data_IF_183887394763
#
_entry.id   IF_183887394763
#
_cell.length_a   1.000
_cell.length_b   1.000
_cell.length_c   1.000
_cell.angle_alpha   90.00
_cell.angle_beta   90.00
_cell.angle_gamma   90.00
#
_symmetry.space_group_name_H-M   'P 1'
#
loop_
_entity.id
_entity.type
_entity.pdbx_description
1 polymer ?
#
# COMPACT_ATOMS: atom_id res chain seq x y z
N UNK A 1 -4.02 43.06 -2.31
CA UNK A 1 -2.43 43.48 -2.07
C UNK A 1 -2.62 44.93 -1.05
N UNK A 2 -2.20 45.15 0.19
CA UNK A 2 -2.16 46.80 0.05
C UNK A 2 -0.35 47.01 0.06
N UNK A 3 -0.58 48.43 -0.05
CA UNK A 3 0.34 49.03 -0.66
C UNK A 3 0.51 50.30 0.28
N UNK A 4 2.05 50.66 0.85
CA UNK A 4 2.30 51.79 1.71
C UNK A 4 1.91 52.96 0.32
N UNK A 5 1.51 53.69 1.05
CA UNK A 5 1.01 54.98 0.15
C UNK A 5 1.53 56.30 1.15
N UNK A 6 1.84 57.38 0.37
CA UNK A 6 2.02 58.56 1.37
C UNK A 6 1.20 60.01 0.50
N UNK A 7 0.10 60.36 0.61
CA UNK A 7 -1.04 61.28 0.25
C UNK A 7 -0.30 62.49 0.89
N UNK A 8 0.27 63.68 0.06
CA UNK A 8 0.62 65.17 0.38
C UNK A 8 -0.67 65.92 0.03
N UNK A 9 -1.32 65.76 -1.20
CA UNK A 9 -2.82 66.42 -1.94
C UNK A 9 -3.68 65.46 -1.56
N UNK A 10 -4.98 65.34 -2.22
CA UNK A 10 -6.09 64.80 -2.27
C UNK A 10 -5.83 64.27 -4.37
N UNK A 11 -4.98 64.98 -4.69
CA UNK A 11 -4.89 63.95 -5.98
C UNK A 11 -3.22 64.03 -6.22
N UNK A 12 -2.34 64.39 -5.27
CA UNK A 12 -1.03 63.54 -5.22
C UNK A 12 -0.46 62.72 -4.37
N UNK A 13 -0.54 61.52 -4.65
CA UNK A 13 0.11 60.57 -3.71
C UNK A 13 1.26 59.63 -4.20
N UNK A 14 2.18 59.05 -3.32
CA UNK A 14 3.03 58.33 -4.05
C UNK A 14 3.05 57.20 -3.63
N UNK A 15 3.32 56.06 -3.71
CA UNK A 15 2.97 54.23 -3.89
C UNK A 15 4.52 53.81 -3.71
N UNK A 16 4.07 52.98 -2.51
CA UNK A 16 5.80 52.03 -2.93
C UNK A 16 5.14 51.00 -3.29
N UNK A 17 6.51 50.49 -4.47
CA UNK A 17 6.10 49.23 -5.20
C UNK A 17 7.30 48.20 -4.98
N UNK A 18 8.16 48.45 -3.59
CA UNK A 18 8.72 47.69 -3.24
C UNK A 18 8.52 47.02 -1.71
N UNK A 19 9.56 47.26 -0.81
CA UNK A 19 9.85 46.25 0.17
C UNK A 19 8.60 46.65 1.55
N UNK A 20 7.82 48.07 1.00
CA UNK A 20 6.13 48.17 1.96
C UNK A 20 5.13 47.64 1.56
N UNK A 21 5.66 47.19 0.19
CA UNK A 21 3.68 46.36 -0.26
C UNK A 21 3.70 44.78 0.31
N UNK A 22 2.68 44.60 0.86
CA UNK A 22 1.96 43.43 1.13
C UNK A 22 1.35 42.66 0.31
N UNK A 23 1.11 41.84 -0.24
CA UNK A 23 0.46 40.74 -0.94
C UNK A 23 -0.36 40.49 -0.18
N UNK A 24 -1.34 40.02 0.48
CA UNK A 24 -2.37 38.95 1.13
C UNK A 24 -3.02 38.54 0.26
N UNK A 25 -2.86 36.93 0.28
CA UNK A 25 -3.18 35.71 -0.24
C UNK A 25 -4.77 35.65 0.86
N UNK A 26 -5.83 34.38 -0.12
CA UNK A 26 -6.13 33.96 0.96
C UNK A 26 -5.81 32.75 1.41
N UNK A 27 -6.28 32.92 2.84
CA UNK A 27 -5.76 31.56 3.76
C UNK A 27 -6.15 30.57 3.53
N UNK A 28 -4.91 29.87 2.45
CA UNK A 28 -5.54 28.15 2.22
C UNK A 28 -6.57 27.37 3.43
N UNK A 29 -7.30 27.48 3.15
CA UNK A 29 -8.39 26.53 4.13
C UNK A 29 -7.74 24.85 3.94
N UNK A 30 -7.04 24.68 3.59
CA UNK A 30 -5.91 23.68 3.68
C UNK A 30 -4.58 23.79 3.83
N UNK A 31 -3.65 24.87 4.39
CA UNK A 31 -2.65 24.90 5.58
C UNK A 31 -3.00 24.05 7.06
N UNK A 32 -3.80 23.60 7.42
CA UNK A 32 -4.08 22.95 8.71
C UNK A 32 -3.65 21.68 8.59
N UNK A 33 -2.17 21.17 8.47
CA UNK A 33 -2.07 19.58 8.30
C UNK A 33 -1.18 19.03 8.48
N UNK A 34 0.43 19.97 8.21
CA UNK A 34 1.74 18.92 8.25
C UNK A 34 3.02 19.72 9.01
N UNK A 35 2.58 21.02 9.23
CA UNK A 35 4.19 21.96 9.19
C UNK A 35 3.82 22.26 10.83
N UNK A 36 3.06 23.38 11.31
CA UNK A 36 2.94 23.94 12.57
C UNK A 36 2.01 23.77 13.60
N UNK A 37 2.49 22.32 14.00
CA UNK A 37 2.09 21.67 15.33
C UNK A 37 3.28 21.69 16.27
N UNK A 38 3.23 22.67 17.38
CA UNK A 38 4.40 22.80 17.86
C UNK A 38 4.53 21.08 18.30
N UNK A 39 5.69 20.79 18.35
CA UNK A 39 6.03 19.61 18.92
C UNK A 39 5.97 19.26 20.45
N UNK A 40 5.08 19.02 21.06
CA UNK A 40 5.50 19.16 22.47
C UNK A 40 5.60 18.07 22.70
N UNK A 41 6.31 18.24 24.15
CA UNK A 41 7.16 17.11 24.67
C UNK A 41 6.05 15.83 25.26
N UNK A 42 6.16 14.95 24.82
CA UNK A 42 5.29 13.72 24.64
C UNK A 42 5.50 13.43 26.69
N UNK A 43 3.56 13.37 27.30
CA UNK A 43 3.35 12.59 28.42
C UNK A 43 3.25 11.46 28.67
N UNK A 44 2.87 10.86 27.45
CA UNK A 44 2.28 10.09 27.83
C UNK A 44 3.34 8.65 28.16
N UNK A 45 2.55 7.56 28.50
CA UNK A 45 3.45 6.36 29.89
C UNK A 45 3.30 5.06 28.46
N UNK A 46 4.03 4.04 28.79
CA UNK A 46 4.25 2.80 28.51
C UNK A 46 4.87 2.76 26.99
N UNK A 47 4.04 1.85 26.22
CA UNK A 47 4.44 1.86 24.17
C UNK A 47 2.83 1.36 23.89
N UNK A 48 2.96 2.20 22.78
CA UNK A 48 2.49 2.06 21.68
C UNK A 48 2.58 1.41 19.95
N UNK A 49 1.68 0.39 19.42
CA UNK A 49 1.57 -0.03 18.60
C UNK A 49 0.93 0.33 17.65
N UNK A 50 0.94 0.58 16.38
CA UNK A 50 0.57 0.82 15.44
C UNK A 50 0.71 0.02 14.20
N UNK A 51 -0.59 0.17 13.35
CA UNK A 51 -0.48 -0.49 11.46
C UNK A 51 -0.73 0.84 11.31
N UNK A 52 0.45 1.01 10.16
CA UNK A 52 0.33 1.62 9.10
C UNK A 52 -0.04 0.98 8.04
N UNK A 53 -1.60 1.91 7.10
CA UNK A 53 -1.99 1.17 5.65
C UNK A 53 -1.75 2.36 5.05
N UNK A 54 -1.42 1.41 3.34
CA UNK A 54 -1.31 3.11 2.57
C UNK A 54 -1.96 1.91 1.57
N UNK A 55 -2.86 3.18 1.25
CA UNK A 55 -3.81 3.53 -0.32
C UNK A 55 -3.55 4.40 -1.16
N UNK A 56 -3.17 3.57 -1.85
CA UNK A 56 -2.59 4.32 -3.41
C UNK A 56 -4.33 4.57 -4.13
N UNK A 57 -4.32 5.85 -4.58
CA UNK A 57 -5.60 6.84 -5.24
C UNK A 57 -4.89 7.28 -6.56
N UNK A 58 -3.88 6.87 -7.01
CA UNK A 58 -3.56 7.20 -8.50
C UNK A 58 -4.14 6.13 -9.25
N UNK A 59 -4.90 6.35 -9.87
CA UNK A 59 -5.14 5.71 -11.38
C UNK A 59 -5.43 6.24 -12.33
N UNK A 60 -5.31 5.84 -13.60
CA UNK A 60 -5.97 6.49 -14.60
C UNK A 60 -7.24 6.82 -14.74
N UNK A 61 -8.23 6.10 -13.99
CA UNK A 61 -9.72 6.87 -13.90
C UNK A 61 -9.49 8.28 -13.11
N UNK A 62 -8.45 8.36 -11.99
CA UNK A 62 -8.53 9.49 -10.85
C UNK A 62 -7.52 10.58 -11.53
N UNK A 63 -6.48 10.21 -12.64
CA UNK A 63 -5.32 10.73 -13.13
C UNK A 63 -5.33 10.96 -14.21
N UNK A 64 -6.23 10.95 -15.34
CA UNK A 64 -6.12 10.50 -16.71
C UNK A 64 -4.81 11.29 -17.64
N UNK A 65 -4.64 12.37 -16.72
CA UNK A 65 -3.51 12.93 -17.88
C UNK A 65 -2.21 12.21 -17.66
N UNK A 66 -1.46 12.01 -19.05
CA UNK A 66 -0.47 11.14 -18.86
C UNK A 66 0.30 10.26 -18.14
N UNK A 67 -1.12 9.31 -17.69
CA UNK A 67 -0.80 8.32 -16.90
C UNK A 67 -0.02 7.02 -17.60
N UNK A 68 0.71 6.50 -17.03
CA UNK A 68 1.85 5.84 -17.25
C UNK A 68 1.46 4.31 -17.31
N UNK A 69 0.66 4.15 -18.51
CA UNK A 69 -0.16 2.99 -18.03
C UNK A 69 0.44 1.53 -18.06
N UNK A 70 1.65 1.38 -18.66
CA UNK A 70 2.78 -0.13 -18.29
C UNK A 70 3.94 -0.03 -17.09
N UNK A 71 3.85 1.25 -16.71
CA UNK A 71 5.35 1.42 -15.28
C UNK A 71 4.80 2.13 -14.59
N UNK A 72 3.37 2.38 -13.97
CA UNK A 72 2.76 2.98 -13.01
C UNK A 72 2.88 2.13 -11.57
N UNK A 73 3.45 2.59 -10.83
CA UNK A 73 3.72 1.38 -9.17
C UNK A 73 4.11 2.28 -8.41
N UNK A 74 3.78 2.18 -7.43
CA UNK A 74 4.60 2.94 -5.51
C UNK A 74 5.81 2.12 -5.35
N UNK A 75 6.95 2.94 -5.43
CA UNK A 75 8.08 2.43 -4.55
C UNK A 75 7.78 1.78 -3.25
N UNK A 76 9.06 1.11 -2.59
CA UNK A 76 8.91 0.48 -1.23
C UNK A 76 8.52 1.30 -0.35
N UNK A 77 7.50 1.65 0.55
CA UNK A 77 7.57 2.60 1.87
C UNK A 77 8.32 2.12 2.34
N UNK A 78 9.47 3.36 2.45
CA UNK A 78 10.50 3.46 4.28
C UNK A 78 10.52 4.84 4.76
N UNK A 79 10.32 4.16 6.08
CA UNK A 79 10.27 5.44 7.40
C UNK A 79 10.83 4.77 8.57
N UNK A 80 10.57 5.19 9.72
CA UNK A 80 10.60 5.04 11.07
C UNK A 80 9.60 5.71 11.96
N UNK A 81 9.57 5.31 13.27
CA UNK A 81 9.62 5.96 14.69
C UNK A 81 10.30 6.37 15.14
N UNK A 82 10.08 7.74 15.41
CA UNK A 82 11.37 8.48 15.47
C UNK A 82 11.17 9.75 16.79
N UNK A 83 12.33 10.47 17.54
CA UNK A 83 12.24 11.54 18.22
C UNK A 83 12.64 12.85 17.03
N UNK A 84 11.85 14.11 18.26
CA UNK A 84 12.41 15.32 17.03
C UNK A 84 13.66 15.96 16.69
N UNK A 85 14.86 14.70 16.50
CA UNK A 85 15.88 15.37 16.81
C UNK A 85 16.59 14.66 15.67
N UNK A 86 15.66 13.59 14.90
CA UNK A 86 15.53 12.93 13.76
C UNK A 86 14.43 13.48 12.85
N UNK A 87 14.97 13.55 11.45
CA UNK A 87 14.39 14.36 10.74
C UNK A 87 14.25 13.68 9.22
N UNK A 88 13.71 13.13 8.78
CA UNK A 88 13.40 11.86 7.45
C UNK A 88 13.10 13.02 6.50
N UNK A 89 12.70 13.87 6.28
CA UNK A 89 12.10 14.80 5.25
C UNK A 89 11.29 15.57 6.01
N UNK A 90 11.47 17.46 5.47
CA UNK A 90 10.69 18.09 5.62
C UNK A 90 10.46 18.84 4.62
N UNK A 91 9.54 19.74 4.70
CA UNK A 91 9.01 21.09 3.80
C UNK A 91 9.60 21.98 3.98
N UNK A 92 10.38 22.29 2.94
CA UNK A 92 11.28 23.87 3.34
C UNK A 92 12.65 22.84 3.35
N UNK A 93 13.13 21.60 3.59
CA UNK A 93 14.15 21.33 4.28
C UNK A 93 15.09 20.55 2.64
N UNK A 94 15.79 20.04 2.83
CA UNK A 94 16.94 19.53 1.34
C UNK A 94 16.86 17.82 1.54
N UNK A 95 16.38 17.16 0.78
CA UNK A 95 16.23 15.87 0.65
C UNK A 95 17.51 15.34 1.20
N UNK A 96 17.87 14.05 1.91
CA UNK A 96 19.03 13.41 1.93
C UNK A 96 19.46 12.48 0.94
N UNK A 97 20.26 12.17 1.08
CA UNK A 97 21.03 10.99 -0.40
C UNK A 97 20.44 9.82 -0.14
N UNK A 98 19.99 9.48 0.98
CA UNK A 98 18.49 8.36 1.23
C UNK A 98 17.11 8.66 0.43
N UNK A 99 16.78 10.23 0.62
CA UNK A 99 15.44 10.88 0.13
C UNK A 99 15.68 10.66 -1.44
N UNK A 100 16.95 11.41 -2.03
CA UNK A 100 17.20 11.13 -3.11
C UNK A 100 17.05 9.86 -3.98
N UNK A 101 17.56 9.14 -3.62
CA UNK A 101 17.10 7.41 -3.71
C UNK A 101 16.06 6.39 -4.32
N UNK A 102 15.30 7.25 -2.70
CA UNK A 102 13.82 6.97 -3.26
C UNK A 102 13.12 7.55 -4.07
N UNK A 103 13.46 8.59 -3.76
CA UNK A 103 12.30 9.60 -5.31
C UNK A 103 12.61 9.62 -6.81
N UNK A 104 14.53 9.58 -7.22
CA UNK A 104 14.61 9.00 -8.07
C UNK A 104 14.33 7.88 -8.72
N UNK A 105 14.84 6.69 -7.58
CA UNK A 105 14.99 5.29 -8.72
C UNK A 105 14.15 4.11 -7.57
N UNK A 106 13.01 4.70 -6.32
CA UNK A 106 12.52 3.59 -5.64
C UNK A 106 13.23 2.75 -5.09
N UNK A 107 14.26 3.19 -4.51
CA UNK A 107 15.17 2.54 -4.07
C UNK A 107 15.52 2.88 -2.66
N UNK A 108 14.88 1.95 -1.56
CA UNK A 108 14.77 2.20 0.05
C UNK A 108 16.50 1.78 0.39
N UNK A 109 17.04 1.43 -0.18
CA UNK A 109 18.59 0.39 0.82
C UNK A 109 18.59 2.02 1.05
N UNK A 110 19.63 2.98 0.57
CA UNK A 110 20.40 4.43 1.25
C UNK A 110 19.64 4.90 2.96
N UNK A 111 18.00 5.29 2.21
CA UNK A 111 17.51 5.65 3.56
C UNK A 111 17.26 4.88 4.19
N UNK A 112 17.30 3.15 4.20
CA UNK A 112 17.25 2.06 5.53
C UNK A 112 18.56 2.49 6.57
N UNK A 113 19.49 2.24 5.63
CA UNK A 113 21.02 2.87 5.97
C UNK A 113 20.94 4.14 7.08
N UNK A 114 20.67 5.10 6.44
CA UNK A 114 20.90 6.47 7.40
C UNK A 114 19.67 6.14 8.44
N UNK A 115 18.65 5.80 8.42
CA UNK A 115 17.51 6.01 9.35
C UNK A 115 18.27 4.23 10.40
N UNK A 116 19.04 3.51 10.09
CA UNK A 116 19.49 2.54 10.77
C UNK A 116 20.83 3.22 11.91
N UNK A 117 21.73 4.36 10.70
CA UNK A 117 22.95 5.15 11.39
C UNK A 117 21.97 5.91 12.70
N UNK A 118 20.70 6.04 13.09
CA UNK A 118 20.31 6.62 13.83
C UNK A 118 19.50 6.48 15.40
N UNK A 119 20.29 5.43 15.94
CA UNK A 119 20.08 4.18 16.86
C UNK A 119 19.16 4.90 17.44
N UNK A 120 19.57 5.81 18.37
CA UNK A 120 19.64 6.59 19.74
C UNK A 120 17.70 6.98 19.54
N UNK A 121 17.57 7.49 18.34
CA UNK A 121 16.41 8.39 18.46
C UNK A 121 15.66 7.70 17.39
N UNK A 122 15.92 6.37 16.67
CA UNK A 122 14.97 5.64 15.97
C UNK A 122 14.22 4.55 16.96
N UNK A 123 13.01 4.41 16.85
CA UNK A 123 12.69 3.08 17.49
C UNK A 123 11.96 1.66 16.17
N UNK A 124 11.75 2.29 15.57
CA UNK A 124 11.37 1.14 14.49
C UNK A 124 11.55 1.61 13.13
N UNK A 125 12.39 0.74 12.66
CA UNK A 125 11.98 0.78 10.84
C UNK A 125 10.68 0.29 10.24
N UNK A 126 10.14 1.23 9.68
CA UNK A 126 9.04 0.83 8.72
C UNK A 126 9.45 0.27 7.30
N UNK A 127 8.77 -0.65 7.14
CA UNK A 127 9.13 -0.70 6.03
C UNK A 127 7.35 -1.85 5.44
N UNK A 128 7.51 -1.68 4.08
CA UNK A 128 6.15 -2.34 3.10
C UNK A 128 6.68 -2.39 1.64
N UNK A 129 5.72 -3.42 1.81
CA UNK A 129 5.95 -4.11 0.18
C UNK A 129 5.84 -2.85 -0.62
N UNK A 130 6.55 -2.70 -1.97
CA UNK A 130 6.43 -1.70 -3.25
C UNK A 130 4.95 -1.97 -4.22
N UNK A 131 4.04 -1.43 -5.44
CA UNK A 131 3.01 -2.22 -5.45
C UNK A 131 2.86 -1.69 -7.34
N UNK A 132 2.96 -2.86 -7.45
CA UNK A 132 3.21 -2.91 -9.40
C UNK A 132 1.81 -3.77 -9.84
N UNK A 133 0.78 -2.96 -10.56
CA UNK A 133 0.81 -1.92 -10.88
C UNK A 133 0.14 -0.90 -9.46
N UNK A 134 -0.14 0.32 -9.82
CA UNK A 134 0.37 1.65 -8.81
C UNK A 134 -0.97 1.47 -7.88
N UNK A 135 -2.64 1.08 -8.62
CA UNK A 135 -4.16 0.87 -8.14
C UNK A 135 -4.70 -0.46 -8.44
N UNK A 136 -5.09 -1.44 -7.36
CA UNK A 136 -5.81 -2.53 -7.67
C UNK A 136 -7.01 -2.36 -6.79
N UNK A 137 -7.94 -2.79 -6.86
CA UNK A 137 -9.09 -2.91 -6.16
C UNK A 137 -8.43 -4.05 -4.75
N UNK A 138 -9.15 -3.29 -3.78
CA UNK A 138 -8.58 -4.60 -2.46
C UNK A 138 -9.35 -5.49 -2.00
N UNK A 139 -10.24 -6.00 -2.75
CA UNK A 139 -10.79 -7.25 -3.40
C UNK A 139 -9.38 -8.11 -3.90
N UNK A 140 -9.05 -7.53 -4.88
CA UNK A 140 -7.83 -8.25 -5.48
C UNK A 140 -6.11 -8.13 -5.09
N UNK A 141 -6.12 -6.84 -4.47
CA UNK A 141 -4.44 -6.93 -3.58
C UNK A 141 -5.23 -5.61 -2.42
N UNK A 142 -4.41 -6.66 -1.59
CA UNK A 142 -4.61 -5.65 0.17
C UNK A 142 -3.49 -4.67 0.02
N UNK A 143 -4.11 -3.55 1.02
CA UNK A 143 -3.16 -2.29 0.91
C UNK A 143 -2.05 -2.85 1.84
N UNK A 144 -0.84 -2.33 1.40
CA UNK A 144 0.62 -2.30 1.78
C UNK A 144 0.54 -1.64 3.64
N UNK A 145 0.90 -2.71 4.05
CA UNK A 145 1.07 -2.45 5.60
C UNK A 145 2.44 -2.85 6.37
N UNK A 146 2.61 -1.74 7.43
CA UNK A 146 3.75 -2.24 8.33
C UNK A 146 3.15 -1.94 9.86
N UNK A 147 3.86 -2.55 10.66
CA UNK A 147 3.25 -2.44 12.25
C UNK A 147 5.19 -1.37 12.85
N UNK A 148 4.84 -0.78 14.09
CA UNK A 148 5.77 0.41 14.22
C UNK A 148 5.10 0.41 15.63
N UNK A 149 6.46 0.36 16.37
CA UNK A 149 5.99 1.31 18.04
C UNK A 149 6.52 2.55 18.19
N UNK A 150 5.80 2.81 19.03
CA UNK A 150 6.32 4.14 19.80
C UNK A 150 6.16 4.34 21.14
N UNK A 151 7.24 5.05 21.98
CA UNK A 151 7.29 5.50 23.28
C UNK A 151 7.22 7.02 23.09
N UNK A 152 7.53 7.28 24.75
CA UNK A 152 7.92 8.85 24.88
C UNK A 152 8.25 9.81 24.49
N UNK A 153 9.42 8.96 24.08
CA UNK A 153 10.72 9.74 23.68
C UNK A 153 10.79 10.02 22.09
N UNK A 154 10.27 8.87 21.56
CA UNK A 154 10.03 8.09 19.75
C UNK A 154 8.47 8.13 19.86
N UNK A 155 7.87 9.49 19.91
CA UNK A 155 6.65 9.21 19.63
C UNK A 155 6.07 9.93 18.33
N UNK A 156 7.16 10.51 17.54
CA UNK A 156 7.10 10.83 16.01
C UNK A 156 6.73 9.62 14.94
N UNK A 157 6.18 10.12 13.69
CA UNK A 157 6.08 8.36 12.60
C UNK A 157 6.66 9.48 11.34
N UNK A 158 7.32 9.16 10.38
CA UNK A 158 7.63 9.35 9.28
C UNK A 158 7.88 8.52 8.16
N UNK A 159 7.47 8.46 6.96
CA UNK A 159 7.86 8.03 5.74
C UNK A 159 7.85 8.25 4.45
N UNK A 160 8.05 7.39 3.70
CA UNK A 160 8.08 7.94 1.98
C UNK A 160 7.96 7.30 0.80
N UNK A 161 7.41 7.16 -0.21
CA UNK A 161 7.34 5.98 -1.03
C UNK A 161 7.41 7.14 -2.29
N UNK A 162 7.82 6.32 -3.35
CA UNK A 162 8.11 7.20 -4.76
C UNK A 162 6.32 6.98 -5.75
N UNK A 163 6.14 8.05 -6.21
CA UNK A 163 4.89 7.98 -7.23
C UNK A 163 5.86 7.85 -8.93
N UNK A 164 6.09 6.37 -8.85
CA UNK A 164 6.50 6.31 -10.41
C UNK A 164 5.79 5.85 -11.13
N UNK A 165 6.41 5.96 -12.97
CA UNK A 165 7.66 6.85 -13.25
C UNK A 165 7.46 8.33 -12.36
N UNK A 166 8.65 9.33 -12.07
CA UNK A 166 8.47 10.46 -11.76
C UNK A 166 9.93 11.04 -11.77
N UNK A 167 10.29 11.82 -11.89
CA UNK A 167 11.60 13.07 -12.39
C UNK A 167 12.26 12.58 -10.72
N UNK A 168 11.40 12.86 -9.51
CA UNK A 168 11.72 12.88 -7.90
C UNK A 168 10.62 12.99 -7.54
N UNK A 169 9.48 12.29 -7.65
CA UNK A 169 8.13 13.00 -7.01
C UNK A 169 8.10 11.44 -5.90
N UNK A 170 7.41 12.21 -4.72
CA UNK A 170 7.12 10.80 -3.32
C UNK A 170 6.14 11.38 -2.77
N UNK A 171 4.97 10.57 -1.98
CA UNK A 171 4.42 10.95 -0.74
C UNK A 171 4.73 10.44 0.26
N UNK A 172 4.27 11.08 1.97
CA UNK A 172 4.52 10.25 3.00
C UNK A 172 4.03 11.20 4.03
N UNK A 173 4.37 10.98 5.11
CA UNK A 173 4.33 12.07 5.94
C UNK A 173 5.61 12.21 7.30
N UNK A 174 5.56 13.43 7.37
CA UNK A 174 6.72 14.15 8.30
C UNK A 174 6.13 14.31 9.37
N UNK A 175 7.50 14.16 10.49
CA UNK A 175 7.41 14.05 11.85
C UNK A 175 5.51 13.80 12.32
N UNK A 176 5.17 13.15 12.47
CA UNK A 176 3.71 12.62 12.53
C UNK A 176 3.72 12.55 14.25
N UNK A 177 2.84 13.05 15.16
CA UNK A 177 2.53 12.78 16.36
C UNK A 177 1.42 12.24 16.91
N UNK A 178 2.13 10.78 17.14
CA UNK A 178 1.29 10.26 18.15
C UNK A 178 0.98 9.97 19.30
N UNK A 179 1.66 10.96 20.10
CA UNK A 179 1.23 11.74 21.40
C UNK A 179 0.13 12.36 21.70
N UNK A 180 -0.76 12.55 22.36
CA UNK A 180 -1.98 13.18 22.81
C UNK A 180 -1.76 14.07 23.74
N UNK A 181 -2.12 15.47 23.75
CA UNK A 181 -2.12 16.29 25.12
C UNK A 181 -2.89 15.54 26.55
N UNK A 182 -3.39 14.88 26.53
CA UNK A 182 -4.02 14.01 27.69
C UNK A 182 -3.39 12.33 27.89
N UNK A 183 -2.02 13.21 27.66
CA UNK A 183 -0.95 11.78 27.82
C UNK A 183 -1.14 10.60 27.54
N UNK A 184 -1.93 10.06 26.99
CA UNK A 184 -2.66 9.15 25.62
C UNK A 184 -1.61 9.14 24.45
N UNK A 185 -2.28 7.64 24.23
CA UNK A 185 -1.90 7.45 22.25
C UNK A 185 -2.87 7.73 21.42
N UNK A 186 -2.79 8.42 20.24
CA UNK A 186 -3.98 8.65 19.15
C UNK A 186 -4.63 7.09 18.98
N UNK A 187 -5.93 6.81 18.83
CA UNK A 187 -6.16 5.67 18.70
C UNK A 187 -6.67 5.72 17.19
N UNK A 188 -6.35 6.96 16.01
CA UNK A 188 -6.76 6.21 14.35
C UNK A 188 -6.18 8.05 14.19
N UNK A 189 -5.12 7.76 12.89
CA UNK A 189 -4.72 8.88 11.84
C UNK A 189 -5.65 8.36 10.53
N UNK A 190 -6.45 9.49 9.67
CA UNK A 190 -6.90 9.13 8.42
C UNK A 190 -5.95 10.46 8.19
N UNK A 191 -5.11 10.35 7.16
CA UNK A 191 -4.80 11.17 6.38
C UNK A 191 -3.90 11.29 4.55
N UNK A 192 -5.18 12.13 3.89
CA UNK A 192 -4.58 12.44 2.69
C UNK A 192 -3.25 12.58 2.08
N UNK A 193 -3.06 12.56 0.95
CA UNK A 193 -1.61 12.67 0.43
C UNK A 193 -1.64 13.37 -1.31
N UNK A 194 -0.88 14.32 -0.76
CA UNK A 194 -0.76 15.09 -2.32
C UNK A 194 1.28 14.73 -2.79
N UNK A 195 1.36 14.67 -4.25
CA UNK A 195 2.35 14.56 -4.46
C UNK A 195 3.80 15.57 -4.02
N UNK A 196 4.93 15.54 -3.34
CA UNK A 196 5.61 16.42 -3.61
C UNK A 196 6.85 16.24 -4.25
N UNK A 197 7.90 17.34 -4.31
CA UNK A 197 9.29 17.34 -5.31
C UNK A 197 9.90 17.09 -4.42
N UNK A 198 11.26 16.62 -4.49
CA UNK A 198 12.56 16.54 -3.71
C UNK A 198 13.67 17.43 -4.15
N UNK A 199 13.08 18.31 -5.14
CA UNK A 199 14.38 19.04 -5.54
C UNK A 199 15.52 18.39 -5.88
N UNK A 200 15.65 17.27 -6.72
CA UNK A 200 17.10 16.58 -7.05
C UNK A 200 16.69 16.59 -8.52
N UNK A 201 15.55 16.43 -9.69
CA UNK A 201 15.30 16.47 -10.89
C UNK A 201 14.29 17.14 -11.46
N UNK A 202 15.00 18.36 -12.45
CA UNK A 202 14.01 19.00 -12.92
C UNK A 202 13.08 18.38 -14.22
N UNK A 203 12.85 17.47 -14.04
CA UNK A 203 11.35 16.66 -15.00
C UNK A 203 10.49 17.45 -14.79
N UNK A 204 9.53 17.36 -15.96
CA UNK A 204 7.92 17.86 -15.49
C UNK A 204 7.13 17.14 -15.80
N UNK A 205 6.89 15.90 -16.26
CA UNK A 205 6.19 15.20 -16.46
C UNK A 205 6.69 13.55 -15.82
N UNK A 206 5.71 12.70 -16.00
CA UNK A 206 6.15 11.13 -15.36
C UNK A 206 7.05 10.47 -15.72
N UNK A 207 7.37 10.61 -17.43
CA UNK A 207 8.36 9.83 -18.08
C UNK A 207 9.28 10.68 -18.74
N UNK A 208 9.58 11.96 -18.21
CA UNK A 208 10.93 12.91 -18.10
C UNK A 208 11.90 12.19 -18.16
N UNK A 209 13.10 12.73 -19.28
CA UNK A 209 14.23 12.11 -19.14
C UNK A 209 15.17 12.82 -17.45
N UNK A 210 16.10 12.29 -17.11
CA UNK A 210 16.63 12.54 -16.00
C UNK A 210 17.12 14.36 -16.60
N UNK A 211 17.07 15.28 -15.47
CA UNK A 211 17.38 16.13 -16.08
C UNK A 211 17.59 17.03 -13.71
N UNK A 212 18.98 17.10 -13.52
CA UNK A 212 19.67 16.86 -12.17
C UNK A 212 19.00 18.54 -12.09
N UNK A 213 18.78 18.49 -10.93
CA UNK A 213 18.61 19.89 -10.44
C UNK A 213 19.71 20.75 -9.89
N UNK A 214 20.33 21.44 -9.96
CA UNK A 214 22.32 22.37 -9.76
C UNK A 214 21.67 23.70 -9.29
N UNK A 215 21.83 24.59 -8.44
CA UNK A 215 21.99 23.67 -7.36
C UNK A 215 20.58 22.72 -6.66
N UNK A 216 20.58 22.02 -5.68
CA UNK A 216 19.07 21.12 -5.02
C UNK A 216 18.37 22.50 -4.60
N UNK A 217 17.43 22.02 -4.92
CA UNK A 217 16.03 22.66 -4.41
C UNK A 217 15.53 22.26 -3.28
N UNK A 218 14.68 22.96 -2.49
CA UNK A 218 14.25 22.77 -1.61
C UNK A 218 12.57 21.65 -1.19
N UNK A 219 12.45 20.29 -0.67
CA UNK A 219 11.26 19.86 -0.63
C UNK A 219 9.99 20.61 -0.54
N UNK A 220 8.77 20.32 -1.81
CA UNK A 220 7.88 21.40 -1.51
C UNK A 220 7.00 20.09 -2.23
N UNK A 221 5.61 20.34 -1.49
CA UNK A 221 4.67 20.20 -2.31
C UNK A 221 4.08 20.43 -3.75
N UNK A 222 3.74 19.67 -4.86
CA UNK A 222 3.26 19.74 -6.40
C UNK A 222 2.05 21.03 -6.25
N UNK A 223 1.54 21.52 -6.83
CA UNK A 223 0.86 22.47 -7.20
C UNK A 223 0.58 22.16 -8.69
N UNK A 224 -1.02 22.31 -8.78
CA UNK A 224 -1.85 22.55 -10.27
C UNK A 224 -1.21 23.25 -10.83
N UNK A 225 -0.32 24.90 -10.81
CA UNK A 225 0.58 25.51 -11.56
C UNK A 225 1.43 25.28 -11.59
N UNK A 226 2.44 24.18 -11.59
CA UNK A 226 3.66 24.06 -11.43
C UNK A 226 4.53 24.24 -13.19
N UNK A 227 3.51 23.56 -13.60
CA UNK A 227 4.32 23.69 -15.58
C UNK A 227 2.95 23.00 -16.25
N UNK A 228 2.85 23.72 -17.04
CA UNK A 228 1.48 23.03 -18.20
C UNK A 228 1.81 22.22 -18.72
N UNK A 229 2.80 20.98 -18.93
CA UNK A 229 2.92 19.92 -18.97
C UNK A 229 3.11 19.12 -17.79
N UNK A 230 2.79 19.72 -16.91
CA UNK A 230 2.60 18.68 -15.47
C UNK A 230 1.52 17.57 -15.45
N UNK A 231 1.06 16.35 -15.25
CA UNK A 231 0.07 15.73 -15.63
C UNK A 231 -0.94 16.26 -14.18
N UNK A 232 -0.12 17.20 -13.00
CA UNK A 232 -1.44 17.69 -11.99
C UNK A 232 -1.79 18.87 -12.29
N UNK A 233 -0.90 19.51 -13.80
CA UNK A 233 -1.50 21.27 -14.37
C UNK A 233 -2.75 21.02 -14.24
N UNK A 234 -3.81 22.32 -13.84
CA UNK A 234 -5.04 22.81 -14.19
C UNK A 234 -4.73 24.60 -14.27
N UNK A 235 -5.06 24.84 -15.47
CA UNK A 235 -5.30 26.34 -15.61
C UNK A 235 -6.04 27.28 -15.06
N UNK A 236 -7.35 26.47 -14.19
CA UNK A 236 -8.65 26.86 -12.82
C UNK A 236 -7.04 27.32 -11.82
N UNK A 237 -6.35 26.38 -11.74
CA UNK A 237 -5.60 26.50 -10.29
C UNK A 237 -6.25 25.32 -9.50
N UNK A 238 -6.28 25.57 -7.92
CA UNK A 238 -7.06 24.69 -7.49
C UNK A 238 -5.66 23.47 -6.61
N UNK A 239 -6.85 22.75 -5.86
CA UNK A 239 -6.09 21.56 -5.02
C UNK A 239 -5.83 20.86 -6.05
N UNK A 240 -4.88 19.94 -5.96
CA UNK A 240 -4.41 18.79 -6.81
C UNK A 240 -5.46 17.21 -6.03
N UNK A 241 -5.91 16.59 -6.72
CA UNK A 241 -6.74 15.71 -6.44
C UNK A 241 -5.72 14.54 -5.83
N UNK A 242 -6.36 14.11 -4.79
CA UNK A 242 -5.08 13.06 -3.48
C UNK A 242 -4.80 12.07 -4.68
N UNK A 243 -3.94 11.83 -3.99
CA UNK A 243 -3.14 10.19 -5.13
C UNK A 243 -3.08 9.53 -4.55
N UNK A 244 -3.20 9.27 -2.60
CA UNK A 244 -3.15 8.34 -1.63
C UNK A 244 -3.61 8.90 -0.60
N UNK A 245 -3.95 7.82 0.20
CA UNK A 245 -4.36 7.91 1.65
C UNK A 245 -3.73 6.97 2.49
N UNK A 246 -3.47 7.48 3.85
CA UNK A 246 -2.81 6.67 4.98
C UNK A 246 -3.38 6.57 5.98
N UNK A 247 -4.10 5.47 6.30
CA UNK A 247 -4.47 5.12 7.45
C UNK A 247 -3.53 4.44 8.66
N UNK A 248 -3.47 5.19 10.02
CA UNK A 248 -2.28 4.67 11.15
C UNK A 248 -3.61 4.39 12.12
N UNK A 249 -3.64 3.21 12.33
CA UNK A 249 -4.68 2.41 13.62
C UNK A 249 -3.72 1.85 14.83
N UNK A 250 -4.00 2.70 16.01
CA UNK A 250 -3.67 1.57 16.97
C UNK A 250 -3.91 0.56 17.44
N UNK A 251 -3.13 -0.49 17.70
CA UNK A 251 -3.38 -2.25 17.21
C UNK A 251 -3.10 -2.59 18.73
N UNK A 252 -2.00 -2.16 20.08
CA UNK A 252 -2.16 -2.66 21.13
C UNK A 252 -1.26 -1.51 21.93
N UNK A 253 -1.35 -1.41 22.94
CA UNK A 253 -0.57 -0.88 23.95
C UNK A 253 0.18 -1.51 25.00
N UNK A 254 1.37 -1.33 25.66
CA UNK A 254 1.87 -1.83 26.61
C UNK A 254 2.61 -1.66 27.30
N UNK A 255 2.76 -1.34 29.17
CA UNK A 255 2.87 -1.03 30.25
C UNK A 255 1.94 0.07 30.75
N UNK A 256 2.21 0.13 32.11
CA UNK A 256 1.33 1.15 32.67
C UNK A 256 1.11 2.43 31.65
N UNK A 257 -0.01 2.84 31.69
CA UNK A 257 -0.89 3.91 30.91
C UNK A 257 -1.21 5.01 32.02
N UNK A 258 -0.82 6.32 31.84
CA UNK A 258 -0.86 7.28 32.29
C UNK A 258 -2.04 8.59 31.89
N UNK A 259 -2.83 7.88 30.95
CA UNK A 259 -3.92 8.82 29.99
C UNK A 259 -4.90 9.42 31.19
N UNK A 260 -5.59 11.00 31.14
CA UNK A 260 -6.22 11.41 31.98
C UNK A 260 -7.87 10.72 31.58
N UNK A 261 -8.03 10.70 30.50
CA UNK A 261 -9.08 10.33 30.13
C UNK A 261 -9.38 8.51 30.07
N UNK A 262 -10.42 7.92 30.32
CA UNK A 262 -10.55 6.85 30.68
C UNK A 262 -10.90 6.07 28.99
N UNK A 263 -9.99 4.98 28.38
CA UNK A 263 -10.52 4.75 26.86
C UNK A 263 -12.06 3.99 26.54
N UNK A 264 -12.03 4.34 25.68
CA UNK A 264 -13.64 3.87 25.20
C UNK A 264 -13.50 1.86 25.52
N UNK A 265 -14.34 1.48 26.06
CA UNK A 265 -14.62 -0.51 26.04
C UNK A 265 -14.12 -0.83 25.30
N UNK A 266 -14.25 -0.32 24.34
CA UNK A 266 -13.01 -1.33 23.22
C UNK A 266 -11.74 -1.58 23.29
N UNK A 267 -11.03 -0.93 24.17
CA UNK A 267 -9.71 -0.80 24.00
C UNK A 267 -9.20 -1.59 25.11
N UNK A 268 -10.06 -2.56 25.79
CA UNK A 268 -9.51 -3.92 26.80
C UNK A 268 -9.61 -4.83 26.58
N UNK A 269 -9.61 -5.95 25.58
CA UNK A 269 -9.72 -6.87 24.67
C UNK A 269 -8.81 -6.87 23.77
N UNK A 270 -7.51 -7.24 24.15
CA UNK A 270 -6.75 -8.59 23.61
C UNK A 270 -5.91 -9.60 23.82
N UNK A 271 -6.29 -10.15 25.07
CA UNK A 271 -5.39 -11.13 25.43
C UNK A 271 -6.63 -12.38 26.11
N UNK A 272 -7.50 -12.03 25.20
CA UNK A 272 -8.27 -13.51 25.37
C UNK A 272 -9.02 -14.08 23.99
N UNK A 273 -8.39 -14.33 23.05
CA UNK A 273 -8.98 -15.48 21.99
C UNK A 273 -8.60 -16.66 22.48
N UNK A 274 -9.97 -17.55 22.70
CA UNK A 274 -9.25 -18.86 23.06
C UNK A 274 -8.10 -19.75 21.81
N UNK A 275 -7.53 -20.05 22.25
CA UNK A 275 -6.24 -20.57 21.53
C UNK A 275 -7.08 -22.21 21.58
N UNK A 276 -7.48 -23.05 20.58
CA UNK A 276 -7.27 -24.39 20.46
C UNK A 276 -6.50 -25.33 21.27
N UNK A 277 -7.37 -25.90 22.72
CA UNK A 277 -6.59 -26.60 23.46
C UNK A 277 -5.92 -27.68 22.52
N UNK A 278 -4.52 -28.00 22.24
CA UNK A 278 -3.63 -28.48 22.43
C UNK A 278 -3.96 -29.66 23.60
N UNK A 279 -4.15 -30.38 24.36
CA UNK A 279 -3.88 -31.44 25.25
C UNK A 279 -2.93 -31.15 25.39
N UNK A 280 -1.68 -30.50 26.16
CA UNK A 280 -0.19 -30.60 26.70
C UNK A 280 -0.89 -31.07 28.46
N UNK A 281 -0.46 -32.31 28.62
CA UNK A 281 -0.25 -32.81 29.68
C UNK A 281 0.66 -32.54 30.73
N UNK A 282 0.36 -31.26 31.36
CA UNK A 282 0.82 -30.49 32.69
C UNK A 282 0.45 -30.71 34.27
N UNK A 283 1.01 -31.35 34.81
CA UNK A 283 0.05 -30.81 35.85
C UNK A 283 0.02 -29.26 36.52
N UNK A 284 -0.94 -28.67 36.81
CA UNK A 284 -1.72 -27.47 36.90
C UNK A 284 -0.55 -26.31 38.34
N UNK A 285 0.74 -26.98 38.40
CA UNK A 285 1.21 -26.57 39.95
C UNK A 285 2.69 -25.76 39.70
N UNK A 286 2.88 -25.70 37.98
CA UNK A 286 3.94 -25.02 38.03
C UNK A 286 3.31 -23.97 36.50
N UNK A 287 3.57 -22.94 36.55
CA UNK A 287 3.33 -21.77 35.77
C UNK A 287 4.60 -21.17 35.29
N UNK A 288 5.03 -21.50 33.38
CA UNK A 288 6.32 -21.15 32.96
C UNK A 288 5.86 -19.69 31.84
N UNK A 289 7.09 -19.13 31.43
CA UNK A 289 6.97 -18.57 30.34
C UNK A 289 6.50 -19.03 29.25
N UNK A 290 5.88 -18.46 27.81
CA UNK A 290 6.40 -19.15 26.80
C UNK A 290 7.84 -19.59 26.49
N UNK A 291 7.60 -20.33 25.76
CA UNK A 291 9.15 -20.93 25.41
C UNK A 291 10.21 -19.84 24.59
N UNK A 292 11.04 -19.56 24.63
CA UNK A 292 12.24 -18.62 23.75
C UNK A 292 11.96 -19.50 22.42
N UNK A 293 12.11 -18.57 21.25
CA UNK A 293 12.44 -18.81 20.09
C UNK A 293 13.78 -20.41 19.79
N UNK A 294 13.40 -20.91 18.87
CA UNK A 294 14.49 -22.19 18.95
C UNK A 294 15.92 -21.55 18.33
N UNK A 295 16.82 -21.91 19.12
CA UNK A 295 18.30 -21.70 18.89
C UNK A 295 18.78 -22.00 17.33
N UNK A 296 19.88 -21.46 16.51
CA UNK A 296 20.30 -21.83 15.28
C UNK A 296 21.20 -23.83 15.84
N UNK A 297 20.72 -24.25 14.59
CA UNK A 297 21.03 -25.46 14.69
C UNK A 297 22.53 -25.86 15.11
N UNK A 298 22.91 -27.06 16.15
CA UNK A 298 24.27 -27.09 16.33
C UNK A 298 25.28 -27.36 15.91
N UNK A 299 24.43 -27.85 14.44
CA UNK A 299 25.57 -28.30 12.98
C UNK A 299 25.34 -27.09 12.66
N UNK A 300 26.40 -26.50 11.58
CA UNK A 300 26.25 -26.06 10.70
C UNK A 300 26.77 -26.69 8.91
N UNK A 301 26.86 -28.06 9.61
CA UNK A 301 26.98 -28.93 8.00
C UNK A 301 25.60 -29.76 7.96
N UNK A 302 25.74 -30.53 6.90
CA UNK A 302 24.12 -31.74 6.99
C UNK A 302 24.20 -32.99 8.14
N UNK A 303 25.50 -32.24 9.09
CA UNK A 303 25.06 -33.55 10.09
C UNK A 303 24.26 -33.27 11.16
N UNK A 304 23.30 -34.19 11.44
CA UNK A 304 22.49 -34.27 12.43
C UNK A 304 22.56 -33.49 13.86
N UNK A 305 22.23 -32.06 13.78
CA UNK A 305 22.31 -31.08 15.03
C UNK A 305 21.33 -31.51 15.91
N UNK A 306 21.41 -30.52 16.92
CA UNK A 306 20.50 -30.68 17.98
C UNK A 306 19.91 -28.90 17.83
N UNK A 307 18.75 -28.26 18.00
CA UNK A 307 18.49 -27.16 18.49
C UNK A 307 17.91 -26.68 19.85
N UNK A 308 17.66 -25.81 20.66
CA UNK A 308 17.37 -25.56 21.89
C UNK A 308 16.59 -24.94 21.73
N UNK A 309 15.24 -24.51 22.98
CA UNK A 309 14.50 -23.25 23.24
C UNK A 309 14.96 -23.27 25.08
N UNK A 310 14.14 -22.51 25.59
CA UNK A 310 13.95 -22.40 26.97
C UNK A 310 12.82 -21.14 27.59
N UNK A 311 12.27 -21.50 28.62
CA UNK A 311 11.18 -21.14 29.13
C UNK A 311 11.96 -21.00 30.59
N UNK A 312 11.10 -20.08 31.23
CA UNK A 312 11.81 -19.64 32.50
C UNK A 312 10.16 -19.97 33.66
N UNK A 313 10.70 -20.68 34.48
CA UNK A 313 9.15 -20.58 35.75
C UNK A 313 9.15 -19.20 36.47
N UNK A 314 7.76 -19.28 35.75
CA UNK A 314 7.09 -17.49 36.34
C UNK A 314 6.70 -17.93 37.75
N UNK A 315 6.11 -18.83 37.97
CA UNK A 315 5.44 -19.36 39.51
C UNK A 315 5.15 -20.95 39.62
N UNK A 316 5.38 -20.99 40.76
CA UNK A 316 5.34 -22.48 41.30
C UNK A 316 4.25 -22.12 42.58
N UNK A 317 2.96 -23.11 42.69
CA UNK A 317 2.17 -23.41 43.56
C UNK A 317 2.09 -24.19 44.31
N UNK A 318 3.04 -25.05 44.22
CA UNK A 318 3.74 -26.08 45.43
C UNK A 318 5.19 -26.72 45.60
N UNK A 319 5.42 -25.69 46.22
CA UNK A 319 7.71 -26.26 46.87
C UNK A 319 7.64 -27.24 46.59
N UNK A 320 7.47 -28.77 47.04
CA UNK A 320 7.15 -29.88 47.19
C UNK A 320 6.96 -30.68 45.67
N UNK A 321 6.85 -30.23 44.59
CA UNK A 321 6.69 -30.81 42.96
C UNK A 321 7.69 -29.92 42.63
N UNK A 322 8.94 -30.91 41.56
CA UNK A 322 9.72 -30.36 41.09
C UNK A 322 8.92 -29.64 39.93
N UNK A 323 9.66 -28.65 39.26
CA UNK A 323 8.98 -28.19 37.66
C UNK A 323 10.25 -28.23 36.77
N UNK A 324 10.59 -29.39 36.43
CA UNK A 324 11.48 -29.59 35.62
C UNK A 324 12.01 -29.11 33.81
N UNK A 325 10.45 -29.01 33.10
CA UNK A 325 10.70 -28.31 32.11
C UNK A 325 10.73 -27.21 31.49
N UNK A 326 12.04 -26.43 31.73
CA UNK A 326 12.43 -25.28 31.43
C UNK A 326 13.28 -25.39 30.38
N UNK A 327 13.52 -26.35 29.80
CA UNK A 327 14.64 -26.44 28.63
C UNK A 327 13.82 -27.67 27.84
N UNK A 328 14.38 -27.57 26.41
CA UNK A 328 13.67 -28.53 25.27
C UNK A 328 14.46 -28.59 24.26
N UNK A 329 14.68 -30.03 23.59
CA UNK A 329 15.49 -29.83 23.00
C UNK A 329 15.34 -30.65 21.55
N UNK A 330 15.04 -30.19 20.36
CA UNK A 330 14.62 -30.95 18.91
C UNK A 330 15.79 -30.93 18.12
N UNK A 331 16.12 -32.37 17.51
CA UNK A 331 16.66 -32.62 15.90
C UNK A 331 16.74 -31.46 15.06
N UNK A 332 17.74 -31.26 14.43
CA UNK A 332 17.45 -30.49 13.33
C UNK A 332 18.83 -30.65 12.23
N UNK A 333 18.76 -30.00 11.30
CA UNK A 333 19.71 -29.79 10.16
C UNK A 333 20.52 -28.69 9.58
N UNK A 334 21.59 -29.11 9.22
CA UNK A 334 21.90 -27.34 8.94
C UNK A 334 21.17 -26.70 7.60
N UNK A 335 21.08 -25.44 7.90
CA UNK A 335 20.26 -24.57 6.58
C UNK A 335 20.59 -25.02 5.49
N UNK A 336 19.64 -25.36 4.38
CA UNK A 336 19.95 -26.22 3.05
C UNK A 336 20.00 -27.12 3.01
N UNK A 337 20.11 -28.14 3.65
CA UNK A 337 19.49 -29.66 3.44
C UNK A 337 18.86 -30.03 3.62
N UNK A 338 18.04 -31.10 2.73
CA UNK A 338 17.14 -32.31 2.65
C UNK A 338 17.42 -33.49 2.35
N UNK A 339 16.31 -34.35 3.23
CA UNK A 339 17.24 -35.81 2.62
C UNK A 339 16.37 -35.92 1.68
N UNK A 340 17.08 -35.26 0.00
CA UNK A 340 16.56 -36.09 -1.09
C UNK A 340 17.91 -36.09 -1.92
N UNK A 341 18.40 -37.18 -2.32
CA UNK A 341 19.97 -37.40 -3.13
C UNK A 341 20.59 -36.31 -3.61
N UNK A 342 21.90 -36.23 -3.38
CA UNK A 342 22.81 -35.39 -4.10
C UNK A 342 23.03 -35.44 -5.28
N UNK A 343 22.94 -34.41 -6.08
CA UNK A 343 23.43 -33.57 -7.15
C UNK A 343 22.25 -32.59 -7.03
N UNK A 344 22.03 -31.46 -6.39
CA UNK A 344 21.36 -30.43 -6.92
C UNK A 344 21.38 -29.16 -7.59
N UNK A 345 21.83 -29.23 -8.65
CA UNK A 345 21.45 -27.68 -9.76
C UNK A 345 20.87 -27.21 -8.88
N UNK A 346 21.29 -25.68 -9.28
CA UNK A 346 20.90 -24.91 -8.26
C UNK A 346 19.54 -23.45 -9.52
N UNK A 347 18.40 -23.86 -9.58
CA UNK A 347 16.96 -23.55 -10.61
C UNK A 347 16.31 -22.19 -9.65
N UNK A 348 15.98 -21.73 -10.62
CA UNK A 348 15.27 -20.13 -10.59
C UNK A 348 14.25 -20.79 -10.25
N UNK A 349 13.75 -19.34 -9.05
CA UNK A 349 11.52 -19.29 -9.26
C UNK A 349 10.87 -20.13 -10.58
N UNK A 350 10.02 -20.65 -10.25
CA UNK A 350 9.10 -20.65 -11.33
C UNK A 350 8.47 -19.80 -11.59
N UNK A 351 8.35 -18.97 -12.92
CA UNK A 351 7.56 -18.30 -13.47
C UNK A 351 6.16 -18.40 -13.35
N UNK A 352 5.57 -17.48 -13.24
CA UNK A 352 3.77 -17.41 -12.91
C UNK A 352 3.33 -18.40 -13.75
N UNK A 353 2.36 -18.89 -13.57
CA UNK A 353 1.55 -19.76 -14.56
C UNK A 353 0.84 -18.76 -15.42
N UNK A 354 0.71 -19.43 -16.44
CA UNK A 354 0.41 -19.16 -17.68
C UNK A 354 -1.33 -18.86 -17.55
N UNK A 355 -2.39 -18.05 -18.15
CA UNK A 355 -3.72 -17.78 -18.68
C UNK A 355 -3.83 -19.55 -18.71
N UNK A 356 -5.00 -19.83 -18.21
CA UNK A 356 -5.64 -21.03 -18.10
C UNK A 356 -6.13 -21.36 -19.71
N UNK A 357 -5.66 -22.02 -20.45
CA UNK A 357 -6.20 -22.36 -21.85
C UNK A 357 -7.23 -22.29 -22.16
N UNK A 358 -8.66 -22.39 -21.78
CA UNK A 358 -9.95 -22.41 -21.38
C UNK A 358 -10.28 -20.62 -20.87
N UNK A 359 -11.22 -20.53 -20.96
CA UNK A 359 -11.77 -18.78 -20.43
C UNK A 359 -13.32 -19.73 -19.62
N UNK A 360 -14.01 -20.95 -19.83
CA UNK A 360 -14.73 -21.20 -19.13
C UNK A 360 -14.57 -23.04 -19.29
N UNK A 361 -14.59 -23.63 -18.12
CA UNK A 361 -14.61 -25.31 -17.52
C UNK A 361 -12.81 -25.61 -17.56
N UNK A 362 -12.68 -27.04 -17.78
CA UNK A 362 -11.54 -27.53 -17.38
C UNK A 362 -10.32 -27.14 -18.73
N UNK A 363 -9.51 -26.33 -18.44
CA UNK A 363 -8.61 -26.65 -19.47
C UNK A 363 -6.81 -26.87 -18.77
N UNK A 364 -6.25 -26.16 -19.20
CA UNK A 364 -4.54 -26.20 -18.60
C UNK A 364 -3.98 -25.16 -18.74
N UNK A 365 -2.46 -24.74 -17.87
CA UNK A 365 -1.74 -23.60 -17.65
C UNK A 365 -0.72 -24.57 -17.66
N UNK A 366 0.39 -23.54 -17.94
CA UNK A 366 1.68 -23.51 -17.59
C UNK A 366 2.64 -22.78 -17.08
N UNK A 367 3.84 -23.32 -16.88
CA UNK A 367 4.85 -22.26 -16.25
C UNK A 367 6.54 -23.19 -16.18
N UNK A 368 7.05 -22.25 -16.69
CA UNK A 368 8.85 -22.35 -17.00
C UNK A 368 9.79 -22.14 -15.97
N UNK A 369 10.78 -22.50 -15.82
CA UNK A 369 11.77 -22.21 -14.57
C UNK A 369 13.52 -22.64 -15.58
N UNK A 370 14.12 -22.07 -15.03
CA UNK A 370 15.53 -22.29 -15.79
C UNK A 370 16.73 -22.39 -14.96
N UNK A 371 17.88 -23.16 -14.81
CA UNK A 371 18.92 -23.67 -14.28
C UNK A 371 20.14 -21.85 -13.74
N UNK A 372 19.76 -21.93 -12.67
CA UNK A 372 20.72 -20.32 -11.99
C UNK A 372 21.95 -20.73 -12.18
N UNK A 373 22.63 -22.30 -11.43
CA UNK A 373 24.24 -22.75 -11.68
C UNK A 373 23.97 -24.19 -11.84
N UNK A 374 24.51 -24.69 -12.83
CA UNK A 374 24.87 -25.76 -13.24
C UNK A 374 26.28 -26.50 -12.35
N UNK A 375 26.06 -28.01 -11.89
CA UNK A 375 26.74 -28.51 -11.14
C UNK A 375 28.47 -28.74 -12.01
N UNK A 376 29.92 -28.03 -10.84
CA UNK A 376 31.15 -28.01 -10.84
C UNK A 376 31.79 -28.90 -12.07
N UNK A 377 30.79 -30.04 -12.08
CA UNK A 377 31.42 -31.78 -12.70
C UNK A 377 31.39 -31.68 -14.36
N UNK A 378 30.02 -30.54 -14.62
CA UNK A 378 30.11 -30.32 -16.18
C UNK A 378 28.63 -31.06 -15.80
N UNK A 379 28.27 -32.10 -15.69
CA UNK A 379 26.83 -32.24 -15.90
C UNK A 379 25.57 -31.28 -16.08
N UNK A 380 24.81 -32.66 -17.07
CA UNK A 380 23.50 -31.87 -17.14
C UNK A 380 22.52 -32.10 -15.96
N UNK A 381 21.75 -30.80 -15.72
CA UNK A 381 20.44 -31.11 -15.23
C UNK A 381 19.57 -31.98 -15.57
N UNK A 382 19.03 -33.03 -14.80
CA UNK A 382 18.06 -33.43 -15.17
C UNK A 382 16.36 -33.26 -14.80
N UNK A 383 16.49 -32.13 -13.66
CA UNK A 383 15.19 -31.79 -13.54
C UNK A 383 14.36 -30.69 -14.72
N UNK A 384 12.91 -30.88 -14.38
CA UNK A 384 12.36 -30.47 -15.32
C UNK A 384 11.98 -28.80 -15.29
N UNK A 385 12.30 -28.57 -16.33
CA UNK A 385 12.14 -26.98 -16.44
C UNK A 385 10.68 -26.34 -17.17
N UNK A 386 9.83 -27.52 -17.47
CA UNK A 386 8.52 -26.95 -17.54
C UNK A 386 7.39 -27.40 -17.09
N UNK A 387 6.03 -26.96 -16.30
CA UNK A 387 5.23 -27.84 -15.54
C UNK A 387 3.73 -27.38 -16.46
N UNK A 388 2.64 -28.26 -15.93
CA UNK A 388 1.76 -28.03 -16.73
C UNK A 388 0.82 -28.75 -15.79
N UNK A 389 -0.34 -28.16 -15.61
CA UNK A 389 -1.63 -28.56 -14.99
C UNK A 389 -2.36 -28.33 -15.18
N UNK A 390 -4.12 -28.98 -14.86
CA UNK A 390 -4.94 -28.76 -15.56
C UNK A 390 -5.23 -27.64 -14.26
N UNK A 391 -6.49 -26.60 -14.84
CA UNK A 391 -7.04 -25.04 -14.17
C UNK A 391 -8.88 -25.65 -14.67
N UNK A 392 -9.27 -24.82 -13.72
CA UNK A 392 -11.09 -24.86 -13.91
C UNK A 392 -11.46 -23.55 -13.67
N UNK A 393 -12.02 -23.15 -14.62
CA UNK A 393 -12.55 -21.69 -14.86
C UNK A 393 -13.62 -21.57 -15.18
N UNK A 394 -14.39 -20.99 -14.01
CA UNK A 394 -15.88 -21.40 -13.22
C UNK A 394 -16.79 -22.74 -13.69
N UNK A 395 -17.12 -22.98 -12.31
CA UNK A 395 -17.56 -24.57 -12.73
C UNK A 395 -19.05 -24.86 -13.14
N UNK A 396 -19.84 -24.01 -13.34
CA UNK A 396 -21.07 -23.95 -13.98
C UNK A 396 -21.10 -23.75 -15.35
N UNK A 397 -20.26 -23.95 -16.06
CA UNK A 397 -20.10 -23.84 -17.74
C UNK A 397 -21.50 -24.72 -17.95
N UNK A 398 -22.72 -24.27 -18.50
CA UNK A 398 -23.88 -24.85 -19.37
C UNK A 398 -23.37 -25.39 -20.75
N UNK A 399 -23.07 -26.98 -21.25
CA UNK A 399 -22.67 -26.74 -22.54
C UNK A 399 -23.47 -26.17 -23.53
N UNK A 400 -24.77 -26.03 -23.66
CA UNK A 400 -25.70 -25.66 -24.68
C UNK A 400 -26.56 -24.08 -24.60
N UNK A 401 -26.26 -23.30 -23.73
CA UNK A 401 -26.79 -22.06 -23.75
C UNK A 401 -25.58 -21.14 -23.86
N UNK A 402 -25.69 -20.68 -25.13
CA UNK A 402 -25.32 -18.97 -24.95
C UNK A 402 -25.54 -17.85 -23.85
N UNK A 403 -24.87 -17.31 -23.22
CA UNK A 403 -25.29 -16.31 -22.50
C UNK A 403 -25.65 -14.82 -23.76
N UNK A 404 -26.91 -14.27 -22.87
CA UNK A 404 -27.20 -13.04 -23.61
C UNK A 404 -26.80 -12.31 -22.68
N UNK A 405 -27.28 -10.75 -22.79
CA UNK A 405 -27.38 -9.32 -22.28
C UNK A 405 -28.99 -9.33 -21.83
N UNK A 406 -29.26 -8.56 -21.44
CA UNK A 406 -30.87 -8.48 -21.12
C UNK A 406 -30.93 -7.97 -22.36
N UNK A 407 -32.36 -7.46 -22.23
CA UNK A 407 -33.31 -6.78 -23.45
C UNK A 407 -32.75 -5.20 -23.17
N UNK A 408 -32.42 -5.02 -24.12
CA UNK A 408 -32.93 -3.42 -24.81
C UNK A 408 -33.94 -2.69 -24.25
N UNK A 409 -34.26 -1.38 -24.47
CA UNK A 409 -35.29 -0.58 -24.32
C UNK A 409 -36.19 -1.21 -25.41
N UNK A 410 -37.31 -0.54 -25.95
CA UNK A 410 -37.89 -1.20 -27.04
C UNK A 410 -37.63 0.11 -27.66
N UNK A 411 -37.73 -0.06 -29.18
CA UNK A 411 -37.77 0.81 -30.30
C UNK A 411 -39.33 1.79 -30.00
N UNK A 412 -39.05 2.58 -30.62
CA UNK A 412 -40.36 3.72 -30.85
C UNK A 412 -41.17 3.10 -31.74
N UNK A 413 -42.79 3.23 -31.75
CA UNK A 413 -43.53 2.36 -32.63
C UNK A 413 -43.45 2.66 -34.03
N UNK A 414 -43.13 1.74 -34.94
CA UNK A 414 -42.74 2.14 -36.21
C UNK A 414 -44.32 2.24 -37.26
N UNK A 415 -45.37 2.70 -36.24
CA UNK A 415 -46.39 3.62 -36.97
C UNK A 415 -46.11 5.22 -36.09
N UNK A 416 -47.12 6.24 -37.19
CA UNK A 416 -47.36 6.67 -36.15
C UNK A 416 -48.94 7.32 -35.44
N UNK A 417 -49.41 6.47 -36.15
CA UNK A 417 -51.13 6.13 -35.84
C UNK A 417 -51.52 4.79 -36.63
N UNK A 418 -52.50 4.86 -36.08
CA UNK A 418 -52.83 2.96 -36.25
C UNK A 418 -51.85 1.67 -35.43
N UNK A 419 -52.15 0.82 -36.16
CA UNK A 419 -51.29 -0.43 -35.45
C UNK A 419 -49.93 -0.35 -36.54
N UNK A 420 -48.58 -0.33 -35.44
CA UNK A 420 -47.37 -0.64 -35.73
C UNK A 420 -46.81 -1.45 -35.36
N UNK A 421 -45.22 -1.61 -35.03
CA UNK A 421 -44.82 -2.83 -34.36
C UNK A 421 -43.72 -2.18 -34.14
N UNK A 422 -43.39 -2.37 -32.38
CA UNK A 422 -42.07 -2.22 -31.55
C UNK A 422 -40.93 -2.98 -31.60
N UNK A 423 -40.09 -3.03 -31.79
CA UNK A 423 -39.06 -3.99 -32.02
C UNK A 423 -37.65 -3.28 -30.58
N UNK A 424 -37.13 -4.44 -30.10
CA UNK A 424 -35.72 -4.24 -29.13
C UNK A 424 -35.10 -5.81 -29.72
N UNK A 425 -33.74 -5.49 -29.25
CA UNK A 425 -32.76 -6.31 -29.47
C UNK A 425 -31.94 -6.51 -28.31
N UNK A 426 -30.86 -7.18 -28.35
CA UNK A 426 -30.29 -7.68 -27.32
C UNK A 426 -28.65 -8.60 -28.13
N UNK A 427 -27.84 -8.80 -27.16
CA UNK A 427 -26.81 -8.76 -27.83
C UNK A 427 -26.34 -10.30 -27.07
N UNK A 428 -25.47 -11.13 -27.91
CA UNK A 428 -24.66 -12.87 -27.56
C UNK A 428 -23.69 -12.24 -26.57
N UNK A 429 -23.41 -12.33 -25.17
CA UNK A 429 -22.29 -12.11 -24.64
C UNK A 429 -21.40 -13.04 -24.52
N UNK A 430 -21.71 -14.27 -24.91
CA UNK A 430 -20.88 -15.45 -24.80
C UNK A 430 -21.14 -16.17 -25.81
N UNK A 431 -20.40 -16.78 -26.49
CA UNK A 431 -20.58 -18.03 -27.41
C UNK A 431 -20.61 -19.62 -27.00
N UNK A 432 -21.34 -20.23 -27.02
CA UNK A 432 -20.82 -21.92 -26.93
C UNK A 432 -19.74 -22.30 -26.71
N UNK A 433 -19.37 -23.15 -26.12
CA UNK A 433 -17.57 -23.51 -25.84
C UNK A 433 -17.39 -24.61 -27.19
N UNK A 434 -18.33 -25.18 -27.77
CA UNK A 434 -17.96 -26.15 -28.98
C UNK A 434 -18.47 -25.34 -30.17
N UNK A 435 -18.40 -24.06 -30.29
CA UNK A 435 -18.29 -23.71 -31.31
C UNK A 435 -19.72 -23.39 -32.64
N UNK A 436 -20.48 -24.05 -31.60
CA UNK A 436 -22.08 -23.95 -31.99
C UNK A 436 -22.87 -22.63 -32.20
N UNK A 437 -23.46 -22.42 -33.77
CA UNK A 437 -23.95 -21.32 -33.66
C UNK A 437 -24.84 -21.02 -32.81
N UNK A 438 -25.35 -20.23 -32.03
CA UNK A 438 -26.09 -19.54 -31.33
C UNK A 438 -27.57 -19.84 -31.51
N UNK A 439 -28.27 -19.89 -31.11
CA UNK A 439 -29.75 -20.13 -31.13
C UNK A 439 -30.57 -18.85 -30.45
N UNK A 440 -29.94 -18.42 -29.72
CA UNK A 440 -30.71 -16.90 -28.77
C UNK A 440 -30.95 -16.31 -29.79
N UNK A 441 -32.60 -16.03 -29.53
CA UNK A 441 -33.28 -14.90 -30.69
C UNK A 441 -32.88 -13.51 -29.95
N UNK A 442 -31.95 -12.48 -30.77
CA UNK A 442 -31.32 -10.91 -30.62
C UNK A 442 -32.13 -10.00 -30.63
N UNK A 443 -33.35 -10.29 -31.53
CA UNK A 443 -34.82 -9.24 -31.93
C UNK A 443 -35.86 -9.76 -31.58
N UNK A 444 -37.07 -9.14 -30.93
CA UNK A 444 -37.96 -9.46 -30.63
C UNK A 444 -39.13 -8.34 -31.00
N UNK A 445 -40.05 -8.83 -31.70
CA UNK A 445 -41.16 -7.44 -31.84
C UNK A 445 -42.44 -7.64 -31.70
N UNK A 446 -42.86 -6.65 -31.11
CA UNK A 446 -44.42 -7.08 -30.76
C UNK A 446 -45.28 -5.60 -31.17
N UNK A 447 -47.13 -5.74 -31.68
CA UNK A 447 -47.46 -4.85 -31.93
C UNK A 447 -47.59 -3.37 -30.75
N UNK A 448 -47.82 -2.87 -31.30
CA UNK A 448 -48.12 -1.39 -30.51
C UNK A 448 -49.31 -0.76 -31.84
N UNK A 449 -50.48 -0.26 -30.54
CA UNK A 449 -51.37 0.52 -30.86
C UNK A 449 -51.05 2.22 -30.56
N UNK A 450 -51.05 3.17 -31.87
CA UNK A 450 -51.13 4.48 -31.98
C UNK A 450 -52.07 5.02 -32.22
N UNK A 451 -52.47 6.75 -32.22
CA UNK A 451 -53.89 7.02 -32.41
C UNK A 451 -54.04 6.88 -33.26
N UNK A 452 -56.21 7.13 -33.77
CA UNK A 452 -56.38 6.86 -35.27
C UNK A 452 -55.83 7.54 -35.64
N UNK A 453 -55.56 6.75 -37.54
CA UNK A 453 -54.95 7.55 -38.54
C UNK A 453 -56.26 9.11 -39.01
N UNK A 454 -55.55 10.60 -38.76
CA UNK A 454 -56.88 11.21 -39.32
C UNK A 454 -56.69 11.23 -40.49
N UNK A 455 -57.78 10.92 -41.92
CA UNK A 455 -57.72 11.33 -42.72
C UNK A 455 -57.64 12.67 -43.19
N UNK A 456 -56.87 13.77 -43.69
CA UNK A 456 -57.22 15.08 -44.06
C UNK A 456 -58.15 14.81 -45.05
N UNK A 457 -59.29 16.23 -45.09
CA UNK A 457 -60.34 15.95 -45.85
C UNK A 457 -59.58 16.53 -47.31
#
# INVERSE_FOLDING_TARGET
VYRASIVQKRIIYFQDEGSLTKKICEQDSTSDGVTDKPILDCCACGTAKYRLTFYGNWSEKTHPKDFPRRTNHWSAIIGSSHSKNYILWEYGGYASEGVKQVAELGSPVKMEEEIRQQSDEVLTVIKAKAQWPAWQPLNVRAAPSAEFSVDRHRHLMSFLTMLGPSPDWNVGLSAEDLCTKDCGWVQKVVQDLIPWDAGTDSGVTYESPNKPTVPQEKIRPLTSLDHPQSPFYDPEGGSIKLVARVVIERIARKGEQCNIVPDNIDDIVADLAPEEKEEDDTPETCIYSNWSPWSACSSSTCEKGKRMRQRMLKAQLDLSVPCPDTQDFQPCMGPGCSDEDGSTCMMSDWITWSPCSVSCGMGTRSRERYVKQFPEDGSMCKVPTEETEKCVVNEECSPSSCLVTEWGEWDECSASCGTGMKRRHRMIKMTPADGSMCKAETTEAEKCMMPECRKCP
#
